data_IF_177687591867
#
_entry.id   IF_177687591867
#
_cell.length_a   1.000
_cell.length_b   1.000
_cell.length_c   1.000
_cell.angle_alpha   90.00
_cell.angle_beta   90.00
_cell.angle_gamma   90.00
#
_symmetry.space_group_name_H-M   'P 1'
#
loop_
_entity.id
_entity.type
_entity.pdbx_description
1 polymer ?
#
# COMPACT_ATOMS: atom_id res chain seq x y z
N UNK A 1 28.40 11.91 -4.56
CA UNK A 1 27.50 10.74 -4.41
C UNK A 1 26.17 11.73 -4.48
N UNK A 2 25.72 10.86 -5.85
CA UNK A 2 24.00 10.59 -6.06
C UNK A 2 23.17 9.55 -5.45
N UNK A 3 21.97 9.92 -3.98
CA UNK A 3 21.33 9.36 -3.43
C UNK A 3 20.22 8.76 -4.80
N UNK A 4 20.41 7.50 -4.29
CA UNK A 4 19.32 6.86 -5.71
C UNK A 4 17.91 7.46 -5.42
N UNK A 5 17.09 8.23 -6.15
CA UNK A 5 15.95 8.02 -5.80
C UNK A 5 15.78 7.33 -7.16
N UNK A 6 15.17 5.62 -6.84
CA UNK A 6 15.00 4.79 -7.51
C UNK A 6 13.36 3.98 -6.71
N UNK A 7 13.09 4.80 -5.60
CA UNK A 7 11.91 4.06 -5.16
C UNK A 7 10.14 4.24 -5.35
N UNK A 8 10.04 5.24 -6.38
CA UNK A 8 8.51 5.11 -7.42
C UNK A 8 8.38 4.32 -7.98
N UNK A 9 9.48 3.59 -9.40
CA UNK A 9 9.58 2.55 -10.29
C UNK A 9 8.74 1.49 -9.59
N UNK A 10 9.76 1.12 -8.67
CA UNK A 10 9.56 -0.91 -8.31
C UNK A 10 8.16 -0.79 -7.56
N UNK A 11 7.39 -0.07 -7.05
CA UNK A 11 6.46 -0.68 -6.42
C UNK A 11 5.24 -0.77 -6.84
N UNK A 12 5.16 0.25 -8.18
CA UNK A 12 3.96 0.20 -9.19
C UNK A 12 4.31 -1.44 -9.92
N UNK A 13 5.50 -1.24 -10.47
CA UNK A 13 5.27 -2.77 -11.31
C UNK A 13 5.47 -3.99 -10.38
N UNK A 14 5.81 -3.73 -8.77
CA UNK A 14 5.55 -5.12 -7.98
C UNK A 14 4.15 -5.17 -7.74
N UNK A 15 3.44 -4.51 -7.92
CA UNK A 15 1.98 -4.52 -7.57
C UNK A 15 1.34 -5.11 -9.38
N UNK A 16 1.69 -4.52 -10.02
CA UNK A 16 1.11 -5.10 -11.34
C UNK A 16 1.43 -6.06 -11.69
N UNK A 17 2.33 -6.52 -11.45
CA UNK A 17 3.12 -8.16 -11.80
C UNK A 17 2.65 -9.24 -10.56
N UNK A 18 2.22 -8.50 -9.48
CA UNK A 18 1.29 -9.50 -8.54
C UNK A 18 -0.29 -9.44 -9.08
N UNK A 19 -0.61 -8.55 -9.52
CA UNK A 19 -2.22 -8.44 -10.14
C UNK A 19 -2.11 -9.48 -11.10
N UNK A 20 -1.19 -8.99 -12.31
CA UNK A 20 -1.16 -10.15 -13.25
C UNK A 20 -1.32 -11.71 -13.32
N UNK A 21 -0.24 -11.98 -11.92
CA UNK A 21 -0.29 -13.41 -11.41
C UNK A 21 -2.07 -13.74 -10.61
N UNK A 22 -2.12 -12.67 -9.87
CA UNK A 22 -4.02 -13.05 -9.69
C UNK A 22 -5.07 -13.43 -10.82
N UNK A 23 -4.45 -12.27 -11.60
CA UNK A 23 -5.53 -13.09 -12.93
C UNK A 23 -5.01 -14.03 -13.88
N UNK A 24 -3.90 -15.00 -13.69
CA UNK A 24 -3.72 -16.13 -13.68
C UNK A 24 -4.38 -17.01 -12.81
N UNK A 25 -4.41 -16.96 -11.38
CA UNK A 25 -4.90 -17.94 -10.75
C UNK A 25 -6.30 -17.97 -11.27
N UNK A 26 -6.96 -16.65 -11.19
CA UNK A 26 -8.63 -16.24 -11.17
C UNK A 26 -8.74 -17.56 -12.99
N UNK A 27 -8.07 -17.45 -13.88
CA UNK A 27 -8.05 -18.19 -14.93
C UNK A 27 -7.94 -19.49 -14.85
N UNK A 28 -6.73 -19.90 -13.82
CA UNK A 28 -6.81 -21.50 -13.64
C UNK A 28 -8.41 -22.14 -12.88
N UNK A 29 -8.94 -21.30 -11.67
CA UNK A 29 -10.18 -21.72 -11.34
C UNK A 29 -11.33 -21.71 -12.49
N UNK A 30 -11.34 -20.57 -13.20
CA UNK A 30 -12.57 -20.43 -14.13
C UNK A 30 -12.28 -22.05 -15.29
N UNK A 31 -10.90 -22.15 -15.55
CA UNK A 31 -11.05 -23.05 -16.21
C UNK A 31 -10.94 -24.67 -15.87
N UNK A 32 -10.76 -24.61 -14.68
CA UNK A 32 -11.30 -26.14 -13.77
C UNK A 32 -12.44 -26.83 -13.38
N UNK A 33 -12.20 -27.61 -14.50
CA UNK A 33 -13.95 -28.15 -14.36
C UNK A 33 -14.06 -28.81 -13.11
N UNK A 34 -14.61 -28.10 -11.77
CA UNK A 34 -15.22 -28.68 -10.48
C UNK A 34 -16.22 -29.94 -10.56
N UNK A 35 -15.53 -30.74 -10.35
CA UNK A 35 -17.06 -31.92 -9.81
C UNK A 35 -17.68 -31.16 -8.43
N UNK A 36 -18.81 -30.73 -8.06
CA UNK A 36 -19.11 -31.04 -7.54
C UNK A 36 -20.15 -31.87 -6.94
N UNK A 37 -20.31 -32.73 -6.04
CA UNK A 37 -20.91 -33.98 -5.85
C UNK A 37 -21.60 -33.11 -4.77
N UNK A 38 -21.15 -32.80 -3.62
CA UNK A 38 -21.21 -32.35 -2.21
C UNK A 38 -21.40 -31.19 -2.10
N UNK A 39 -22.54 -30.76 -0.58
CA UNK A 39 -22.16 -29.32 -0.30
C UNK A 39 -20.93 -28.81 -0.13
N UNK A 40 -20.26 -29.51 0.97
CA UNK A 40 -18.77 -28.62 1.32
C UNK A 40 -17.88 -28.90 0.20
N UNK A 41 -17.36 -29.71 -1.35
CA UNK A 41 -17.00 -28.93 -2.36
C UNK A 41 -17.46 -27.79 -3.21
N UNK A 42 -18.92 -27.60 -2.87
CA UNK A 42 -19.80 -26.14 -3.40
C UNK A 42 -19.04 -24.70 -2.48
N UNK A 43 -18.84 -24.83 -1.64
CA UNK A 43 -18.83 -23.99 -0.81
C UNK A 43 -17.38 -23.61 -0.73
N UNK A 44 -16.07 -24.83 -1.30
CA UNK A 44 -15.19 -24.96 -1.24
C UNK A 44 -14.77 -23.93 -2.25
N UNK A 45 -15.54 -24.13 -3.94
CA UNK A 45 -14.91 -23.19 -5.00
C UNK A 45 -16.15 -22.31 -4.90
N UNK A 46 -17.11 -21.61 -3.99
CA UNK A 46 -17.21 -20.09 -3.45
C UNK A 46 -16.26 -19.48 -2.89
N UNK A 47 -16.15 -19.99 -1.84
CA UNK A 47 -14.63 -19.45 -1.03
C UNK A 47 -13.39 -19.67 -2.11
N UNK A 48 -13.31 -20.15 -2.89
CA UNK A 48 -11.73 -20.31 -4.01
C UNK A 48 -11.95 -18.78 -4.75
N UNK A 49 -13.10 -18.78 -5.17
CA UNK A 49 -13.18 -17.90 -6.00
C UNK A 49 -13.80 -16.40 -5.38
N UNK A 50 -13.92 -16.16 -4.32
CA UNK A 50 -14.22 -14.73 -3.29
C UNK A 50 -12.75 -14.66 -2.81
N UNK A 51 -11.76 -15.60 -2.32
CA UNK A 51 -10.74 -15.43 -2.16
C UNK A 51 -9.82 -14.79 -3.13
N UNK A 52 -9.89 -15.28 -4.71
CA UNK A 52 -9.05 -14.70 -5.66
C UNK A 52 -9.61 -13.01 -6.13
N UNK A 53 -11.04 -13.13 -6.33
CA UNK A 53 -11.52 -12.18 -6.20
C UNK A 53 -11.12 -10.44 -5.54
N UNK A 54 -11.19 -11.24 -4.11
CA UNK A 54 -10.85 -10.07 -3.17
C UNK A 54 -9.40 -9.52 -3.17
N UNK A 55 -8.25 -10.77 -4.18
CA UNK A 55 -7.44 -10.69 -3.85
C UNK A 55 -6.62 -9.64 -5.28
N UNK A 56 -7.64 -10.20 -6.03
CA UNK A 56 -7.61 -8.78 -7.04
C UNK A 56 -7.60 -7.57 -7.16
N UNK A 57 -9.27 -7.41 -6.02
CA UNK A 57 -9.46 -6.24 -5.78
C UNK A 57 -8.90 -5.40 -5.01
N UNK A 58 -7.96 -6.09 -3.72
CA UNK A 58 -7.56 -5.18 -3.15
C UNK A 58 -5.88 -4.67 -4.03
N UNK A 59 -5.35 -5.53 -5.04
CA UNK A 59 -3.98 -5.39 -5.93
C UNK A 59 -4.44 -4.25 -6.53
N UNK A 60 -5.90 -4.34 -7.46
CA UNK A 60 -5.98 -3.32 -8.30
C UNK A 60 -6.15 -1.86 -7.12
N UNK A 61 -6.81 -1.77 -6.12
CA UNK A 61 -7.25 -0.78 -5.30
C UNK A 61 -5.50 0.23 -4.92
N UNK A 62 -4.60 -0.99 -4.43
CA UNK A 62 -3.20 -0.47 -4.26
C UNK A 62 -2.48 -0.24 -5.30
N UNK A 63 -2.49 -0.55 -6.59
CA UNK A 63 -1.99 0.28 -7.68
C UNK A 63 -2.73 1.46 -8.02
N UNK A 64 -3.98 1.59 -7.77
CA UNK A 64 -4.55 3.30 -8.20
C UNK A 64 -4.35 4.17 -7.06
N UNK A 65 -3.93 3.65 -5.63
CA UNK A 65 -3.51 4.47 -5.06
C UNK A 65 -2.15 4.74 -5.08
N UNK A 66 -1.43 3.77 -5.46
CA UNK A 66 0.24 4.11 -5.69
C UNK A 66 0.33 4.86 -6.89
N UNK A 67 -0.27 4.68 -8.07
CA UNK A 67 -0.30 5.56 -9.18
C UNK A 67 -0.61 7.01 -8.83
N UNK A 68 -1.94 7.41 -7.58
CA UNK A 68 -2.68 8.67 -7.64
C UNK A 68 -1.25 8.90 -6.76
N UNK A 69 -0.63 8.63 -5.43
CA UNK A 69 0.75 8.66 -4.71
C UNK A 69 1.92 9.67 -5.48
N UNK A 70 1.85 8.90 -6.77
CA UNK A 70 2.77 9.21 -7.62
C UNK A 70 2.76 10.36 -8.69
N UNK A 71 1.55 10.91 -8.26
CA UNK A 71 0.68 12.11 -9.17
C UNK A 71 1.33 13.67 -8.84
N UNK A 72 1.53 14.10 -9.70
CA UNK A 72 2.05 15.42 -9.30
C UNK A 72 0.81 16.19 -8.80
N UNK A 73 -0.65 16.08 -8.82
CA UNK A 73 -1.52 16.58 -8.43
C UNK A 73 -1.54 16.53 -6.79
N UNK A 74 -1.57 15.61 -6.43
CA UNK A 74 -1.12 15.02 -5.05
C UNK A 74 -0.01 14.76 -4.32
N UNK A 75 1.53 15.18 -4.91
CA UNK A 75 2.64 15.70 -3.99
C UNK A 75 2.43 17.35 -4.16
N UNK A 76 1.73 17.81 -5.04
CA UNK A 76 1.66 19.49 -4.74
C UNK A 76 0.39 20.03 -3.54
N UNK A 77 -0.61 19.15 -3.25
CA UNK A 77 -1.73 18.86 -2.14
C UNK A 77 -0.42 18.42 -1.00
N UNK A 78 0.38 17.40 -1.23
CA UNK A 78 0.79 17.42 0.06
C UNK A 78 1.91 18.11 0.60
N UNK A 79 2.84 19.02 -0.14
CA UNK A 79 3.24 20.08 0.10
C UNK A 79 2.55 21.01 0.55
N UNK A 80 1.34 21.42 0.08
CA UNK A 80 0.80 22.19 0.43
C UNK A 80 0.13 22.19 2.22
N UNK A 81 -0.16 20.91 2.06
CA UNK A 81 -0.46 20.46 3.58
C UNK A 81 0.91 20.23 4.80
N UNK A 82 2.27 20.22 3.86
CA UNK A 82 3.21 20.29 4.83
C UNK A 82 3.64 21.70 5.24
N UNK A 83 3.19 22.60 4.10
CA UNK A 83 3.37 24.33 4.87
C UNK A 83 2.43 25.03 5.32
N UNK A 84 1.31 24.50 5.70
CA UNK A 84 0.61 24.77 6.27
C UNK A 84 0.27 24.18 8.07
N UNK A 85 1.42 23.13 8.43
CA UNK A 85 1.30 22.58 9.67
C UNK A 85 2.19 23.60 10.11
N UNK A 86 2.30 24.23 11.13
CA UNK A 86 2.47 25.06 12.60
C UNK A 86 4.27 24.90 13.02
N UNK A 87 4.78 23.46 12.74
CA UNK A 87 6.29 23.01 12.64
C UNK A 87 6.71 22.85 11.52
N UNK A 88 8.02 22.73 11.45
CA UNK A 88 8.91 22.52 10.06
C UNK A 88 8.97 20.78 10.25
N UNK A 89 8.47 20.31 8.92
CA UNK A 89 8.22 18.68 9.46
C UNK A 89 9.42 18.38 7.91
N UNK A 90 10.37 17.29 8.50
CA UNK A 90 11.26 16.73 7.80
C UNK A 90 10.49 15.66 6.91
N UNK A 91 10.61 15.48 5.59
CA UNK A 91 10.94 14.47 4.52
C UNK A 91 11.71 13.43 5.13
N UNK A 92 11.02 12.35 5.47
CA UNK A 92 12.24 11.08 5.47
C UNK A 92 11.65 10.11 4.47
N UNK A 93 11.74 10.13 3.45
CA UNK A 93 11.44 9.44 1.93
C UNK A 93 9.87 8.64 2.33
N UNK A 94 10.30 8.16 1.03
CA UNK A 94 9.08 6.95 1.18
C UNK A 94 8.93 5.55 2.08
N UNK A 95 8.16 5.72 2.77
CA UNK A 95 7.88 4.50 3.83
C UNK A 95 6.61 3.15 3.09
N UNK A 96 6.32 2.22 3.51
CA UNK A 96 5.85 1.27 3.45
C UNK A 96 4.58 1.23 4.37
N UNK A 97 2.90 1.83 3.87
CA UNK A 97 1.98 1.98 4.63
C UNK A 97 0.52 0.61 4.62
N UNK A 98 0.06 0.74 5.82
CA UNK A 98 -0.54 -0.22 5.61
C UNK A 98 -2.00 0.42 5.45
N UNK A 99 -2.75 0.46 4.35
CA UNK A 99 -4.00 1.09 3.97
C UNK A 99 -5.26 -0.30 4.07
N UNK A 100 -6.69 0.03 5.24
CA UNK A 100 -7.12 -0.94 5.11
C UNK A 100 -8.33 -0.43 4.29
N UNK A 101 -9.04 -1.14 3.41
CA UNK A 101 -10.25 -1.09 2.16
C UNK A 101 -11.56 -1.65 2.97
N UNK A 102 -12.54 -1.22 1.98
CA UNK A 102 -13.93 -1.26 2.75
C UNK A 102 -14.07 -2.95 2.45
N UNK A 103 -13.11 -3.71 1.56
CA UNK A 103 -13.42 -5.33 1.72
C UNK A 103 -12.34 -5.93 2.14
N UNK A 104 -11.78 -4.95 3.41
CA UNK A 104 -11.11 -5.84 5.29
C UNK A 104 -10.10 -5.51 4.98
N UNK A 105 -9.34 -6.53 3.36
CA UNK A 105 -7.90 -6.74 3.05
C UNK A 105 -7.15 -5.36 3.39
N UNK A 106 -5.87 -5.62 4.13
CA UNK A 106 -4.74 -4.32 3.93
C UNK A 106 -3.99 -4.60 3.01
N UNK A 107 -3.48 -3.00 2.63
CA UNK A 107 -3.24 -2.95 1.49
C UNK A 107 -1.23 -2.63 1.72
N UNK A 108 -0.80 -2.94 1.26
CA UNK A 108 0.34 -2.40 1.63
C UNK A 108 0.64 -1.05 0.25
N UNK A 109 1.06 0.03 0.84
CA UNK A 109 1.72 1.20 -0.49
C UNK A 109 3.09 1.92 0.40
N UNK A 110 3.52 2.48 -1.08
CA UNK A 110 4.62 3.36 -0.77
C UNK A 110 4.00 4.72 -0.97
N UNK A 111 4.20 5.48 0.67
CA UNK A 111 3.69 6.88 0.56
C UNK A 111 5.07 7.74 1.06
N UNK A 112 4.97 9.04 0.85
CA UNK A 112 6.07 9.63 1.25
C UNK A 112 6.08 10.13 2.91
N UNK A 113 6.54 9.48 3.88
CA UNK A 113 6.73 9.59 5.39
C UNK A 113 7.15 11.44 5.96
N UNK A 114 6.75 12.02 6.58
CA UNK A 114 7.35 13.73 7.16
C UNK A 114 7.49 13.23 8.77
N UNK A 115 8.35 13.81 9.56
CA UNK A 115 7.99 13.59 10.99
C UNK A 115 8.57 14.80 11.07
N UNK A 116 7.85 15.29 12.49
CA UNK A 116 8.68 16.73 13.24
C UNK A 116 10.10 16.65 13.88
N UNK A 117 10.85 17.65 13.40
CA UNK A 117 11.77 17.91 14.08
C UNK A 117 11.74 18.04 15.52
N UNK A 118 12.29 16.63 16.50
CA UNK A 118 12.38 17.12 17.64
C UNK A 118 12.83 17.90 18.51
N UNK A 119 12.32 18.90 18.41
CA UNK A 119 12.81 20.24 19.35
C UNK A 119 13.83 19.19 20.86
N UNK A 120 14.50 18.74 21.03
CA UNK A 120 15.07 18.33 21.86
C UNK A 120 14.74 18.83 23.32
N UNK A 121 13.93 18.26 23.97
CA UNK A 121 13.51 18.88 25.05
C UNK A 121 15.18 19.28 26.09
N UNK A 122 15.29 20.46 26.20
CA UNK A 122 16.27 21.19 26.32
C UNK A 122 16.19 20.79 28.27
N UNK A 123 15.24 19.73 28.81
CA UNK A 123 15.07 19.70 30.24
C UNK A 123 15.68 18.18 30.37
N UNK A 124 17.01 17.66 29.82
CA UNK A 124 17.56 17.29 30.42
C UNK A 124 19.51 17.37 30.95
N UNK A 125 19.53 18.74 30.86
CA UNK A 125 20.62 19.51 31.53
C UNK A 125 20.35 19.61 32.91
N UNK A 126 19.95 19.33 33.61
CA UNK A 126 19.66 19.82 35.11
C UNK A 126 19.43 19.08 36.13
N UNK A 127 20.28 17.89 36.33
CA UNK A 127 20.94 16.98 37.67
C UNK A 127 21.89 16.15 37.24
N UNK A 128 22.91 15.52 38.03
CA UNK A 128 23.02 16.61 39.19
C UNK A 128 24.75 16.32 39.56
N UNK A 129 25.21 17.30 40.25
CA UNK A 129 26.65 17.75 40.93
C UNK A 129 26.41 17.00 41.91
#
# INVERSE_FOLDING_TARGET
>A
MAEKTSGSINQADEIQSQLNQAFKELDEIRNTRQSITDPNSLEGAERAILKATDKIAALMTALKIQQAIDSDELREKADELVQAMPEKLKNQGRRPVSIRTSRGTAITVAAPYFSRKNKKDKRKKKKKK
#
